data_IF_557252497788
#
_entry.id   IF_557252497788
#
_cell.length_a   1.000
_cell.length_b   1.000
_cell.length_c   1.000
_cell.angle_alpha   90.00
_cell.angle_beta   90.00
_cell.angle_gamma   90.00
#
_symmetry.space_group_name_H-M   'P 1'
#
loop_
_entity.id
_entity.type
_entity.pdbx_description
1 polymer ?
#
# COMPACT_ATOMS: atom_id res chain seq x y z
N UNK A 1 -9.50 -4.01 1.76
CA UNK A 1 -9.11 -5.50 2.18
C UNK A 1 -7.17 -5.65 2.35
N UNK A 2 -6.59 -5.77 3.54
CA UNK A 2 -5.60 -4.84 3.88
C UNK A 2 -4.45 -6.29 4.09
N UNK A 3 -3.39 -6.11 3.72
CA UNK A 3 -2.05 -7.05 3.43
C UNK A 3 -1.95 -8.05 2.41
N UNK A 4 -1.12 -8.95 3.06
CA UNK A 4 -0.93 -9.77 1.81
C UNK A 4 -1.86 -10.60 0.81
N UNK A 5 -1.64 -10.12 -0.58
CA UNK A 5 -2.92 -10.94 -1.78
C UNK A 5 -2.67 -12.52 -1.67
N UNK A 6 -3.53 -13.13 -2.12
CA UNK A 6 -3.38 -14.84 -1.92
C UNK A 6 -2.24 -14.83 -2.88
N UNK A 7 -1.16 -14.47 -3.90
CA UNK A 7 -0.43 -14.34 -4.68
C UNK A 7 0.80 -14.36 -3.43
N UNK A 8 1.14 -13.29 -2.81
CA UNK A 8 2.33 -13.14 -2.31
C UNK A 8 1.93 -14.19 -0.42
N UNK A 9 0.82 -14.57 -0.17
CA UNK A 9 0.57 -15.43 0.73
C UNK A 9 1.29 -16.77 0.31
N UNK A 10 0.62 -17.27 -0.85
CA UNK A 10 0.82 -18.78 -1.80
C UNK A 10 2.14 -18.60 -1.67
N UNK A 11 3.35 -17.38 -2.08
CA UNK A 11 4.43 -17.67 -2.37
C UNK A 11 5.09 -17.37 -1.10
N UNK A 12 4.90 -17.08 0.11
CA UNK A 12 5.37 -16.82 1.00
C UNK A 12 5.69 -18.26 1.76
N UNK A 13 4.70 -18.90 1.90
CA UNK A 13 4.06 -19.98 2.30
C UNK A 13 4.84 -21.63 1.38
N UNK A 14 5.31 -20.99 -0.07
CA UNK A 14 5.72 -21.82 -0.63
C UNK A 14 7.27 -21.92 -0.32
N UNK A 15 7.75 -20.73 0.00
CA UNK A 15 9.32 -20.66 0.60
C UNK A 15 9.71 -20.92 1.84
N UNK A 16 8.74 -20.58 2.86
CA UNK A 16 8.77 -21.53 4.09
C UNK A 16 8.61 -22.99 4.10
N UNK A 17 7.91 -23.41 3.21
CA UNK A 17 8.29 -25.15 3.29
C UNK A 17 9.08 -25.75 1.83
N UNK A 18 9.90 -24.98 1.74
CA UNK A 18 10.80 -25.30 0.60
C UNK A 18 10.62 -25.85 -0.74
N UNK A 19 8.99 -25.34 -0.74
CA UNK A 19 8.63 -25.65 -1.93
C UNK A 19 9.14 -24.97 -3.03
N UNK A 20 9.71 -23.78 -3.04
CA UNK A 20 10.16 -22.74 -4.17
C UNK A 20 11.22 -22.16 -3.69
N UNK A 21 11.94 -21.06 -4.06
CA UNK A 21 12.63 -20.33 -3.56
C UNK A 21 12.44 -19.37 -3.65
N UNK A 22 12.59 -18.19 -2.46
CA UNK A 22 11.26 -16.83 -2.64
C UNK A 22 11.48 -15.94 -4.01
N UNK A 23 10.53 -15.64 -4.61
CA UNK A 23 11.27 -14.71 -5.75
C UNK A 23 11.98 -13.48 -5.77
N UNK A 24 12.35 -13.52 -6.36
CA UNK A 24 13.33 -12.38 -6.50
C UNK A 24 13.01 -10.98 -6.76
N UNK A 25 12.43 -10.27 -6.13
CA UNK A 25 11.20 -8.92 -6.21
C UNK A 25 12.32 -8.08 -7.48
N UNK A 26 12.27 -7.75 -8.44
CA UNK A 26 12.90 -6.85 -9.09
C UNK A 26 12.71 -5.43 -9.45
N UNK A 27 11.25 -5.48 -9.00
CA UNK A 27 10.94 -3.72 -9.29
C UNK A 27 9.30 -3.97 -8.70
N UNK A 28 9.28 -2.99 -7.50
CA UNK A 28 7.88 -3.07 -7.31
C UNK A 28 7.34 -1.67 -7.45
N UNK A 29 5.71 -1.89 -7.26
CA UNK A 29 5.43 -0.80 -7.98
C UNK A 29 3.75 -0.77 -7.67
N UNK A 30 3.88 0.68 -7.23
CA UNK A 30 2.50 1.84 -5.79
C UNK A 30 1.84 1.84 -7.40
N UNK A 31 0.51 1.57 -6.99
CA UNK A 31 -0.91 1.57 -7.96
C UNK A 31 -2.27 2.60 -6.96
N UNK A 32 -3.07 3.39 -7.24
CA UNK A 32 -4.07 3.96 -6.87
C UNK A 32 -5.63 3.31 -7.51
N UNK A 33 -6.43 2.96 -6.57
CA UNK A 33 -7.45 2.50 -6.58
C UNK A 33 -9.00 3.21 -6.33
N UNK A 34 -9.93 3.11 -6.83
CA UNK A 34 -11.43 3.84 -7.09
C UNK A 34 -11.92 2.62 -6.41
N UNK A 35 -11.94 1.66 -6.45
CA UNK A 35 -12.31 0.34 -5.83
C UNK A 35 -10.89 -0.65 -5.67
N UNK A 36 -11.24 -1.06 -4.25
CA UNK A 36 -10.43 -1.86 -3.74
C UNK A 36 -9.98 -3.66 -4.34
N UNK A 37 -9.07 -3.96 -4.78
CA UNK A 37 -9.22 -5.12 -4.98
C UNK A 37 -9.48 -6.62 -3.83
N UNK A 38 -10.12 -7.79 -4.20
CA UNK A 38 -9.86 -8.66 -3.31
C UNK A 38 -8.74 -9.44 -2.83
N UNK A 39 -8.26 -10.10 -2.14
CA UNK A 39 -7.25 -10.89 -2.41
C UNK A 39 -6.49 -11.57 -3.04
N UNK A 40 -7.13 -11.91 -4.09
CA UNK A 40 -7.25 -12.69 -5.51
C UNK A 40 -7.08 -11.88 -6.48
N UNK A 41 -6.45 -10.74 -6.18
CA UNK A 41 -6.21 -9.57 -7.08
C UNK A 41 -7.67 -9.12 -8.01
N UNK A 42 -8.76 -9.42 -7.42
CA UNK A 42 -9.86 -9.27 -8.46
C UNK A 42 -10.99 -8.06 -8.44
N UNK A 43 -12.05 -7.91 -8.98
CA UNK A 43 -12.84 -6.91 -8.06
C UNK A 43 -12.31 -5.43 -8.07
N UNK A 44 -11.11 -5.26 -8.15
CA UNK A 44 -10.87 -4.04 -8.02
C UNK A 44 -10.77 -2.84 -9.05
N UNK A 45 -10.89 -1.60 -9.05
CA UNK A 45 -10.76 -0.53 -10.32
C UNK A 45 -9.49 -0.13 -9.96
N UNK A 46 -8.20 -0.07 -10.92
CA UNK A 46 -7.22 0.88 -10.62
C UNK A 46 -7.48 2.01 -11.32
N UNK A 47 -6.77 3.19 -10.81
CA UNK A 47 -7.34 4.71 -11.24
C UNK A 47 -7.21 4.20 -13.14
N UNK A 48 -7.58 5.02 -13.95
CA UNK A 48 -7.34 5.09 -15.37
C UNK A 48 -7.86 6.69 -15.20
N UNK A 49 -7.09 7.54 -16.63
CA UNK A 49 -7.37 9.41 -16.85
C UNK A 49 -5.65 9.20 -17.28
N UNK A 50 -5.91 10.58 -18.12
CA UNK A 50 -4.55 10.91 -18.86
C UNK A 50 -3.72 11.27 -17.32
N UNK A 51 -2.27 10.83 -17.81
CA UNK A 51 -1.08 10.49 -16.91
C UNK A 51 -0.81 9.87 -16.03
N UNK A 52 -1.43 9.09 -16.25
CA UNK A 52 -1.80 7.51 -14.67
C UNK A 52 -0.52 6.58 -15.15
N UNK A 53 0.06 6.32 -14.56
CA UNK A 53 0.84 5.12 -14.42
C UNK A 53 1.03 5.01 -12.74
N UNK A 54 1.25 3.76 -12.79
CA UNK A 54 2.06 3.04 -11.38
C UNK A 54 2.74 3.85 -11.13
N UNK A 55 3.49 4.33 -10.06
CA UNK A 55 4.84 4.63 -9.58
C UNK A 55 6.04 3.61 -8.96
N UNK A 56 7.22 3.21 -9.70
CA UNK A 56 7.96 2.77 -8.91
C UNK A 56 8.39 2.50 -7.55
N UNK A 57 8.50 2.06 -6.54
CA UNK A 57 8.68 2.32 -5.12
C UNK A 57 9.94 1.45 -4.65
N UNK A 58 10.37 0.03 -5.71
CA UNK A 58 11.65 -0.34 -5.21
C UNK A 58 11.96 -0.78 -6.44
N UNK A 59 13.22 -1.75 -6.79
CA UNK A 59 14.28 -2.16 -7.55
C UNK A 59 15.74 -2.03 -7.58
N UNK A 60 16.81 -2.49 -8.22
CA UNK A 60 17.77 -2.67 -8.26
C UNK A 60 18.56 -1.59 -9.33
N UNK A 61 20.30 -1.41 -9.29
CA UNK A 61 20.09 -1.20 -10.39
C UNK A 61 22.20 -1.24 -10.32
N UNK A 62 22.60 -1.93 -11.52
CA UNK A 62 23.95 -2.73 -11.15
C UNK A 62 25.12 -0.95 -11.12
N UNK A 63 25.90 -1.06 -10.15
CA UNK A 63 27.21 -0.34 -10.48
C UNK A 63 27.79 -0.40 -11.68
N UNK A 64 28.24 1.08 -12.00
CA UNK A 64 29.24 0.27 -12.99
C UNK A 64 30.74 1.03 -12.94
N UNK A 65 30.95 1.70 -11.43
CA UNK A 65 31.83 1.91 -11.22
C UNK A 65 32.29 1.69 -9.41
N UNK A 66 33.36 1.55 -9.35
CA UNK A 66 33.59 1.16 -7.82
C UNK A 66 33.63 2.64 -6.52
N UNK A 67 33.02 2.59 -5.43
CA UNK A 67 32.67 3.14 -4.18
C UNK A 67 33.75 3.19 -3.24
N UNK A 68 34.73 3.56 -3.04
CA UNK A 68 36.22 2.96 -1.95
C UNK A 68 35.66 3.47 -0.47
N UNK A 69 36.15 2.83 0.33
CA UNK A 69 35.85 2.65 2.00
C UNK A 69 35.98 4.11 2.03
N UNK A 70 35.25 4.71 2.94
CA UNK A 70 35.21 5.88 3.16
C UNK A 70 34.32 7.24 1.87
N UNK A 71 34.01 6.69 1.07
CA UNK A 71 33.32 7.55 0.44
C UNK A 71 31.60 6.67 -0.12
N UNK A 72 30.54 8.07 0.09
CA UNK A 72 28.88 8.06 -0.30
C UNK A 72 28.82 8.00 -1.47
N UNK A 73 29.58 8.45 -2.62
CA UNK A 73 28.89 8.09 -3.95
C UNK A 73 28.93 6.65 -4.99
N UNK A 74 28.15 6.61 -5.06
CA UNK A 74 27.54 5.05 -5.90
C UNK A 74 27.44 5.72 -7.35
N UNK A 75 28.06 5.06 -8.34
CA UNK A 75 27.92 4.88 -10.27
C UNK A 75 27.35 4.36 -10.10
N UNK A 76 26.83 4.70 -11.20
CA UNK A 76 25.86 3.64 -12.45
C UNK A 76 26.42 4.60 -13.83
N UNK A 77 25.34 3.07 -14.95
CA UNK A 77 25.48 4.17 -16.01
C UNK A 77 24.05 5.20 -16.64
N UNK A 78 23.14 4.75 -15.61
CA UNK A 78 22.16 5.57 -15.12
C UNK A 78 21.30 5.60 -14.06
N UNK A 79 20.88 6.67 -13.42
CA UNK A 79 19.72 6.51 -12.57
C UNK A 79 18.18 7.30 -12.97
N UNK A 80 17.62 5.94 -12.69
CA UNK A 80 16.40 6.91 -13.82
C UNK A 80 15.50 7.63 -12.52
N UNK A 81 14.38 8.36 -12.92
CA UNK A 81 14.11 9.20 -12.22
C UNK A 81 13.22 8.41 -10.69
N UNK A 82 12.89 7.49 -10.69
CA UNK A 82 11.81 6.73 -9.71
C UNK A 82 13.25 6.68 -8.46
N UNK A 83 14.93 6.69 -8.43
CA UNK A 83 15.49 6.86 -7.56
C UNK A 83 15.58 7.88 -6.72
N UNK A 84 14.46 8.39 -5.67
CA UNK A 84 14.28 9.41 -4.59
C UNK A 84 15.46 9.78 -3.79
N UNK A 85 15.57 10.72 -3.21
CA UNK A 85 15.97 10.93 -1.87
C UNK A 85 15.38 10.19 -0.58
N UNK A 86 15.71 10.26 0.21
CA UNK A 86 15.21 9.30 1.52
C UNK A 86 14.77 7.78 1.23
N UNK A 87 15.17 6.73 -0.11
CA UNK A 87 14.99 5.42 -0.65
C UNK A 87 16.20 5.01 0.75
N UNK A 88 15.82 4.02 0.95
CA UNK A 88 16.68 2.89 1.39
C UNK A 88 17.24 2.33 0.64
N UNK A 89 18.77 1.96 0.96
CA UNK A 89 19.45 1.25 -0.01
C UNK A 89 20.12 0.29 0.75
N UNK A 90 20.37 -0.87 -0.39
CA UNK A 90 20.80 -2.11 -0.13
C UNK A 90 21.79 -2.66 -0.57
N UNK A 91 22.41 -3.14 -0.48
CA UNK A 91 23.67 -4.07 -1.34
C UNK A 91 23.29 -5.96 -1.49
N UNK A 92 22.37 -6.34 -2.47
CA UNK A 92 22.31 -7.44 -2.76
C UNK A 92 23.50 -8.59 -2.90
N UNK A 93 24.38 -7.82 -3.63
CA UNK A 93 25.77 -8.91 -4.40
C UNK A 93 26.82 -9.11 -3.04
N UNK A 94 26.57 -8.20 -2.31
CA UNK A 94 28.18 -8.09 -0.88
C UNK A 94 27.09 -7.07 0.14
N UNK A 95 26.55 -8.04 0.65
CA UNK A 95 25.94 -7.52 1.78
C UNK A 95 26.58 -7.24 3.00
N UNK A 96 26.47 -5.93 3.23
CA UNK A 96 27.30 -5.37 4.66
C UNK A 96 28.09 -4.61 4.14
N UNK A 97 28.81 -4.39 3.00
CA UNK A 97 29.48 -3.22 2.65
C UNK A 97 29.01 -1.56 2.52
N UNK A 98 27.65 -1.55 2.50
CA UNK A 98 26.70 -0.48 2.84
C UNK A 98 26.63 -0.68 3.81
N UNK A 99 26.36 0.32 4.59
CA UNK A 99 26.23 0.22 6.33
C UNK A 99 24.67 -0.04 6.63
N UNK A 100 23.59 -0.50 7.25
CA UNK A 100 22.39 -0.83 7.43
C UNK A 100 21.96 1.05 7.55
N UNK A 101 20.36 1.02 7.23
CA UNK A 101 19.79 2.42 6.79
C UNK A 101 19.88 3.46 6.41
N UNK A 102 21.23 2.80 5.56
CA UNK A 102 22.26 3.67 4.39
C UNK A 102 20.66 4.43 3.73
N UNK A 103 20.78 5.69 3.09
CA UNK A 103 19.78 5.93 2.50
C UNK A 103 19.79 7.42 1.06
N UNK A 104 19.19 7.29 0.45
CA UNK A 104 19.42 8.31 -0.88
C UNK A 104 19.64 9.68 -0.50
N UNK A 105 20.35 10.41 -0.36
CA UNK A 105 20.59 11.95 -0.07
C UNK A 105 20.35 13.20 -1.76
N UNK A 106 21.06 12.54 -2.72
CA UNK A 106 20.58 12.71 -4.15
C UNK A 106 21.11 12.03 -5.28
N UNK A 107 20.81 12.51 -6.25
CA UNK A 107 20.94 11.92 -7.50
C UNK A 107 21.47 13.11 -8.42
N UNK A 108 22.44 12.68 -9.18
CA UNK A 108 22.58 12.84 -10.63
C UNK A 108 21.87 11.61 -11.62
N UNK A 109 22.06 11.99 -12.82
CA UNK A 109 21.67 10.94 -13.69
C UNK A 109 22.65 9.77 -13.85
N UNK A 110 23.91 9.87 -13.16
CA UNK A 110 24.41 8.68 -13.28
C UNK A 110 25.42 8.43 -11.75
N UNK A 111 24.81 9.09 -11.02
CA UNK A 111 25.76 8.79 -9.30
C UNK A 111 24.21 9.02 -8.10
N UNK A 112 24.70 8.48 -7.44
CA UNK A 112 23.65 8.38 -6.03
C UNK A 112 24.81 8.97 -4.67
N UNK A 113 24.60 9.85 -4.11
CA UNK A 113 24.83 9.92 -3.04
C UNK A 113 24.00 9.53 -1.55
N UNK A 114 24.86 8.72 -0.78
CA UNK A 114 24.31 7.95 0.02
C UNK A 114 24.45 8.72 1.31
N UNK A 115 23.54 8.67 2.28
CA UNK A 115 23.35 8.87 3.63
C UNK A 115 24.76 8.66 4.95
N UNK A 116 25.89 7.23 4.24
CA UNK A 116 26.36 6.91 5.28
C UNK A 116 27.76 6.48 3.98
N UNK A 117 28.98 6.58 4.02
CA UNK A 117 29.91 5.85 3.38
C UNK A 117 29.84 4.58 3.36
N UNK A 118 30.64 3.86 2.35
CA UNK A 118 30.63 2.69 1.80
C UNK A 118 32.12 1.86 3.30
N UNK A 119 31.69 0.65 3.90
CA UNK A 119 32.63 0.50 4.40
C UNK A 119 33.24 -0.74 4.19
N UNK A 120 34.24 -1.50 4.76
CA UNK A 120 35.13 -3.03 4.28
C UNK A 120 35.96 -2.09 3.18
N UNK A 121 35.74 -2.97 1.89
CA UNK A 121 36.40 -2.94 1.08
C UNK A 121 35.92 -1.92 0.07
N UNK A 122 34.56 -1.59 0.38
CA UNK A 122 33.93 -0.62 -0.28
C UNK A 122 33.00 -1.25 -1.42
N UNK A 123 32.01 -0.63 -2.43
CA UNK A 123 31.30 -1.33 -3.24
C UNK A 123 32.16 -1.63 -4.60
N UNK A 124 31.86 -2.68 -5.16
CA UNK A 124 32.69 -3.20 -6.66
C UNK A 124 31.62 -2.46 -7.75
N UNK A 125 32.36 -2.19 -9.26
CA UNK A 125 31.60 -1.72 -10.22
C UNK A 125 30.76 -3.08 -11.26
N UNK A 126 30.35 -3.72 -10.29
CA UNK A 126 29.20 -4.65 -11.12
C UNK A 126 28.36 -5.33 -9.77
N UNK A 127 28.46 -3.96 -8.87
CA UNK A 127 27.48 -4.59 -7.68
C UNK A 127 25.88 -4.58 -7.72
N UNK A 128 25.11 -5.01 -7.59
CA UNK A 128 23.69 -5.05 -7.50
C UNK A 128 23.20 -3.96 -6.13
N UNK A 129 22.67 -2.95 -6.55
CA UNK A 129 22.53 -1.84 -5.57
C UNK A 129 20.92 -2.22 -5.64
N UNK A 130 20.32 -2.37 -4.51
CA UNK A 130 18.48 -2.47 -4.05
C UNK A 130 18.47 -0.98 -3.96
N UNK A 131 17.22 -0.20 -4.15
CA UNK A 131 16.81 0.94 -3.61
C UNK A 131 15.08 0.73 -3.21
N UNK A 132 14.63 0.97 -2.18
CA UNK A 132 13.40 1.11 -1.66
C UNK A 132 12.48 2.44 -1.28
N UNK A 133 11.15 3.01 -1.80
CA UNK A 133 10.60 3.97 -0.95
C UNK A 133 10.40 3.57 0.75
N UNK A 134 10.31 2.24 0.99
CA UNK A 134 9.84 1.22 2.09
C UNK A 134 11.24 1.36 2.84
N UNK A 135 11.17 1.37 3.97
CA UNK A 135 12.07 1.14 5.29
C UNK A 135 11.69 -0.31 5.56
N UNK A 136 13.13 -1.07 6.17
CA UNK A 136 13.07 -2.18 6.86
C UNK A 136 11.82 -2.89 7.72
N UNK A 137 11.36 -4.13 7.44
CA UNK A 137 10.27 -4.23 8.53
C UNK A 137 10.75 -3.95 10.28
N UNK A 138 9.48 -3.79 11.08
CA UNK A 138 9.77 -3.14 12.10
C UNK A 138 8.84 -3.98 12.88
N UNK A 139 8.96 -4.37 14.11
CA UNK A 139 7.32 -4.15 15.07
C UNK A 139 7.75 -6.12 15.04
N UNK A 140 6.00 -6.06 16.18
CA UNK A 140 6.30 -7.70 15.95
C UNK A 140 4.18 -8.27 16.23
N UNK A 141 3.67 -6.98 16.24
CA UNK A 141 2.04 -7.34 16.29
C UNK A 141 1.54 -6.00 16.11
N UNK A 142 1.33 -5.52 14.91
CA UNK A 142 2.01 -6.23 13.74
C UNK A 142 3.26 -6.11 13.39
N UNK A 143 4.36 -6.77 12.53
CA UNK A 143 5.02 -6.00 12.04
C UNK A 143 4.97 -4.99 11.01
N UNK A 144 5.49 -4.33 10.34
CA UNK A 144 4.90 -3.10 9.72
C UNK A 144 6.23 -2.10 9.06
N UNK A 145 5.86 -2.17 7.42
CA UNK A 145 7.21 -0.94 6.65
C UNK A 145 6.45 0.21 6.53
N UNK A 146 7.24 1.62 6.49
CA UNK A 146 6.83 2.26 6.27
C UNK A 146 7.71 3.27 5.23
N UNK A 147 6.79 4.22 4.48
CA UNK A 147 8.03 4.70 3.19
C UNK A 147 9.10 5.74 4.11
N UNK A 148 10.23 5.75 3.79
CA UNK A 148 10.84 6.54 4.34
C UNK A 148 11.14 7.69 3.01
N UNK A 149 10.86 7.79 1.72
CA UNK A 149 10.93 8.74 0.83
C UNK A 149 9.42 8.93 0.53
N UNK A 150 9.15 10.54 -0.36
CA UNK A 150 8.19 10.42 -0.74
C UNK A 150 7.74 9.89 -1.91
N UNK A 151 6.52 9.49 -2.15
CA UNK A 151 6.04 8.97 -3.31
C UNK A 151 4.97 9.80 -3.90
N UNK A 152 5.40 10.01 -5.39
CA UNK A 152 5.22 11.14 -5.98
C UNK A 152 4.18 11.00 -7.13
N UNK A 153 3.11 11.02 -7.40
CA UNK A 153 2.66 10.25 -8.83
C UNK A 153 2.50 11.37 -10.18
N UNK A 154 2.17 10.99 -11.25
CA UNK A 154 2.36 12.37 -12.04
C UNK A 154 0.65 13.13 -11.92
N UNK A 155 0.71 14.44 -12.47
CA UNK A 155 -0.04 15.49 -12.42
C UNK A 155 -1.20 15.03 -13.43
N UNK A 156 -2.36 14.64 -12.82
CA UNK A 156 -3.32 14.21 -13.36
C UNK A 156 -3.83 15.49 -14.27
N UNK A 157 -4.05 14.83 -15.69
CA UNK A 157 -4.52 15.76 -16.88
C UNK A 157 -6.26 16.15 -17.01
N UNK A 158 -6.41 16.16 -18.25
CA UNK A 158 -8.13 16.76 -18.41
C UNK A 158 -9.01 15.11 -17.50
N UNK A 159 -10.11 15.61 -16.78
CA UNK A 159 -11.10 14.85 -16.13
C UNK A 159 -10.69 14.29 -14.62
N UNK A 160 -9.22 14.63 -14.55
CA UNK A 160 -8.54 14.25 -12.71
C UNK A 160 -8.64 12.35 -13.10
N UNK A 161 -8.44 11.95 -11.92
CA UNK A 161 -8.73 10.78 -11.63
C UNK A 161 -9.65 9.79 -10.59
N UNK A 162 -10.62 10.68 -10.59
CA UNK A 162 -11.81 10.38 -9.35
C UNK A 162 -11.76 10.52 -7.87
N UNK A 163 -12.21 9.86 -7.51
CA UNK A 163 -11.87 9.40 -5.79
C UNK A 163 -11.34 8.39 -5.66
N UNK A 164 -10.18 8.71 -4.80
CA UNK A 164 -9.02 7.71 -4.48
C UNK A 164 -9.12 6.48 -3.19
N UNK A 165 -9.74 5.25 -2.99
CA UNK A 165 -9.54 5.47 -1.64
C UNK A 165 -9.01 4.04 -1.40
N UNK A 166 -7.98 3.53 -1.76
CA UNK A 166 -7.03 2.47 -1.65
C UNK A 166 -5.79 2.47 -2.55
N UNK A 167 -4.42 1.86 -2.15
CA UNK A 167 -3.67 1.49 -2.81
C UNK A 167 -3.18 0.19 -2.89
N UNK A 168 -2.39 -0.26 -3.93
CA UNK A 168 -1.85 -1.85 -3.81
C UNK A 168 -0.59 -1.41 -4.38
N UNK A 169 0.66 -2.33 -4.09
CA UNK A 169 1.65 -2.99 -4.64
C UNK A 169 1.63 -3.66 -5.72
N UNK A 170 2.35 -3.76 -6.94
CA UNK A 170 2.35 -4.76 -7.85
C UNK A 170 3.88 -5.13 -8.06
N UNK A 171 4.19 -5.86 -9.18
CA UNK A 171 5.30 -6.83 -9.35
C UNK A 171 5.65 -6.14 -11.25
N UNK A 172 4.97 -5.40 -11.36
CA UNK A 172 5.09 -4.88 -12.53
C UNK A 172 4.40 -3.65 -12.98
N UNK A 173 4.81 -2.82 -13.92
CA UNK A 173 3.96 -1.44 -14.51
C UNK A 173 3.18 -1.34 -14.65
N UNK A 174 2.83 -2.67 -15.58
CA UNK A 174 0.96 -2.81 -16.36
C UNK A 174 1.03 -4.61 -16.29
N UNK A 175 -0.16 -5.04 -16.17
CA UNK A 175 -0.63 -5.79 -15.29
C UNK A 175 -0.10 -6.29 -14.03
N UNK A 176 0.85 -7.49 -14.09
CA UNK A 176 1.47 -8.15 -12.63
C UNK A 176 0.57 -8.40 -12.08
N UNK A 177 1.21 -8.99 -10.77
CA UNK A 177 0.55 -9.82 -9.33
C UNK A 177 0.17 -8.63 -8.66
N UNK A 178 -0.83 -8.71 -7.95
CA UNK A 178 -1.45 -7.79 -6.97
C UNK A 178 -1.01 -8.58 -5.59
N UNK A 179 0.39 -7.47 -4.96
CA UNK A 179 1.47 -8.25 -3.97
C UNK A 179 0.06 -7.83 -2.36
N UNK A 180 0.35 -6.81 -2.03
CA UNK A 180 -0.60 -5.99 -1.09
C UNK A 180 -0.94 -4.97 -1.08
N UNK A 181 -1.85 -4.42 -0.04
CA UNK A 181 -2.26 -3.05 -0.71
C UNK A 181 -3.31 -3.03 0.97
N UNK A 182 -3.80 -1.16 1.12
CA UNK A 182 -4.70 -0.95 1.96
C UNK A 182 -5.54 0.37 1.41
N UNK A 183 -6.77 0.19 1.77
CA UNK A 183 -7.38 1.42 2.34
C UNK A 183 -7.03 2.66 2.90
N UNK A 184 -6.95 3.78 2.27
CA UNK A 184 -6.15 5.55 2.13
C UNK A 184 -7.16 5.59 3.63
N UNK A 185 -6.10 6.22 4.44
CA UNK A 185 -6.23 6.80 6.12
C UNK A 185 -6.19 5.70 6.73
N UNK A 186 -5.51 6.18 8.27
CA UNK A 186 -4.70 5.28 8.93
C UNK A 186 -6.01 5.30 10.42
N UNK A 187 -7.13 4.34 10.16
CA UNK A 187 -8.23 4.26 10.67
C UNK A 187 -7.60 2.69 11.14
N UNK A 188 -8.49 1.96 12.79
CA UNK A 188 -8.56 0.89 13.19
C UNK A 188 -9.83 0.07 12.25
N UNK A 189 -9.63 -1.53 11.98
CA UNK A 189 -10.44 -2.03 12.01
C UNK A 189 -11.01 -2.50 13.37
N UNK A 190 -12.59 -1.82 12.98
CA UNK A 190 -13.66 -2.17 14.45
C UNK A 190 -14.44 -3.11 14.49
N UNK A 191 -14.37 -4.13 15.35
CA UNK A 191 -15.55 -4.99 15.53
C UNK A 191 -17.07 -4.50 15.14
N UNK A 192 -17.76 -5.18 14.35
CA UNK A 192 -19.32 -4.64 14.15
C UNK A 192 -20.01 -6.26 14.58
N UNK A 193 -21.59 -5.74 15.20
CA UNK A 193 -22.67 -6.75 14.82
C UNK A 193 -23.34 -5.92 14.46
N UNK A 194 -24.09 -6.49 13.38
CA UNK A 194 -25.72 -6.04 12.44
C UNK A 194 -26.98 -6.79 13.16
N UNK A 195 -28.12 -6.25 13.32
CA UNK A 195 -28.81 -6.16 13.68
C UNK A 195 -29.86 -6.76 12.45
N UNK A 196 -30.73 -7.84 12.62
CA UNK A 196 -32.17 -7.64 11.38
C UNK A 196 -32.78 -6.96 11.42
N UNK A 197 -32.51 -5.94 10.55
CA UNK A 197 -33.90 -4.79 11.02
C UNK A 197 -33.58 -3.81 9.54
N UNK A 198 -34.76 -2.65 9.33
CA UNK A 198 -34.80 -2.40 8.31
C UNK A 198 -34.66 -0.64 8.44
N UNK A 199 -33.81 0.27 8.85
CA UNK A 199 -32.35 -0.25 8.31
C UNK A 199 -31.70 -1.31 9.19
N UNK A 200 -31.02 -2.31 8.64
CA UNK A 200 -29.72 -3.08 9.45
C UNK A 200 -28.82 -1.76 10.41
N UNK A 201 -29.45 -2.36 11.80
CA UNK A 201 -28.50 -1.47 12.54
C UNK A 201 -26.68 -2.05 12.68
N UNK A 202 -25.70 -1.28 12.52
CA UNK A 202 -24.33 -1.74 13.19
C UNK A 202 -24.13 -0.97 14.41
N UNK A 203 -23.53 -1.96 15.41
CA UNK A 203 -23.13 -1.88 16.94
C UNK A 203 -21.46 -1.78 16.95
N UNK A 204 -20.91 -1.21 17.52
CA UNK A 204 -19.34 -0.51 16.91
C UNK A 204 -19.03 0.14 18.23
N UNK A 205 -18.38 -0.23 19.56
CA UNK A 205 -18.36 0.51 20.67
C UNK A 205 -17.52 1.55 20.20
N UNK A 206 -17.82 3.15 21.11
CA UNK A 206 -17.30 4.27 20.92
C UNK A 206 -16.57 4.23 19.60
N UNK A 207 -17.35 4.17 18.00
CA UNK A 207 -16.47 4.25 16.98
C UNK A 207 -16.42 5.53 16.62
N UNK A 208 -16.89 6.82 16.93
CA UNK A 208 -16.27 8.14 16.93
C UNK A 208 -16.29 8.30 15.08
N UNK A 209 -17.20 7.54 14.59
CA UNK A 209 -17.55 7.73 13.23
C UNK A 209 -19.27 8.83 13.01
N UNK A 210 -18.70 9.70 11.55
CA UNK A 210 -20.07 10.21 11.91
C UNK A 210 -20.48 10.71 10.45
N UNK A 211 -21.38 11.15 9.97
CA UNK A 211 -22.29 11.23 8.47
C UNK A 211 -21.39 11.70 7.50
N UNK A 212 -20.03 12.49 7.77
CA UNK A 212 -19.58 13.09 6.79
C UNK A 212 -18.24 11.98 6.41
N UNK A 213 -18.32 10.94 6.87
CA UNK A 213 -17.54 9.44 7.11
C UNK A 213 -17.99 8.82 6.07
N UNK A 214 -17.21 7.72 5.44
CA UNK A 214 -17.35 6.04 4.66
C UNK A 214 -16.53 5.79 5.16
N UNK A 215 -17.16 4.22 5.14
CA UNK A 215 -16.68 2.80 5.75
C UNK A 215 -16.55 1.86 4.79
N UNK A 216 -16.05 0.86 4.79
CA UNK A 216 -16.04 -0.77 4.70
C UNK A 216 -16.16 -1.71 5.06
N UNK A 217 -17.19 -2.77 5.34
CA UNK A 217 -17.59 -3.59 5.74
C UNK A 217 -16.32 -5.03 5.71
N UNK A 218 -16.37 -6.01 5.96
CA UNK A 218 -15.40 -6.93 5.81
C UNK A 218 -16.08 -8.70 7.16
N UNK A 219 -16.15 -9.39 6.72
CA UNK A 219 -15.72 -10.93 7.05
C UNK A 219 -14.20 -11.49 7.66
N UNK A 220 -13.67 -11.25 6.47
CA UNK A 220 -12.26 -11.72 6.53
C UNK A 220 -11.67 -11.75 7.69
N UNK A 221 -11.77 -11.08 8.64
CA UNK A 221 -10.63 -11.16 10.11
C UNK A 221 -12.05 -11.85 10.65
N UNK A 222 -12.81 -12.48 10.31
CA UNK A 222 -13.97 -13.36 11.15
C UNK A 222 -15.33 -12.96 11.32
N UNK A 223 -16.29 -13.67 11.59
CA UNK A 223 -17.85 -12.97 11.67
C UNK A 223 -18.71 -13.74 10.70
N UNK A 224 -19.65 -13.17 10.37
CA UNK A 224 -21.11 -14.16 9.72
C UNK A 224 -21.54 -12.78 8.78
N UNK A 225 -21.55 -12.79 7.47
CA UNK A 225 -22.28 -11.74 6.71
C UNK A 225 -23.74 -12.08 7.03
N UNK A 226 -24.66 -10.90 7.20
CA UNK A 226 -25.89 -10.61 7.41
C UNK A 226 -26.57 -11.09 6.19
N UNK A 227 -27.51 -12.06 6.02
CA UNK A 227 -28.72 -11.69 5.08
C UNK A 227 -29.21 -10.61 4.83
N UNK A 228 -29.21 -10.03 3.61
CA UNK A 228 -29.88 -8.73 3.20
C UNK A 228 -31.23 -8.87 2.35
N UNK A 229 -32.22 -8.30 2.68
CA UNK A 229 -33.55 -7.43 2.45
C UNK A 229 -34.01 -6.54 1.37
N UNK A 230 -32.85 -5.53 1.39
CA UNK A 230 -32.20 -5.10 0.59
C UNK A 230 -30.82 -4.70 0.45
N UNK A 231 -30.07 -3.95 -1.27
CA UNK A 231 -28.71 -3.16 -1.00
C UNK A 231 -28.46 -4.58 -0.03
N UNK A 232 -26.63 -4.19 0.04
CA UNK A 232 -25.45 -4.65 0.09
C UNK A 232 -24.79 -4.18 0.81
N UNK A 233 -23.93 -4.80 1.65
CA UNK A 233 -22.36 -4.08 2.34
C UNK A 233 -21.03 -4.26 1.39
N UNK A 234 -21.09 -3.96 0.36
CA UNK A 234 -20.45 -4.79 -1.03
C UNK A 234 -19.74 -2.67 -1.05
N UNK A 235 -17.91 -2.44 -1.23
CA UNK A 235 -17.67 -1.61 -1.60
C UNK A 235 -17.83 -0.09 -0.21
N UNK A 236 -17.18 1.31 -0.72
CA UNK A 236 -17.34 2.20 -0.22
C UNK A 236 -19.31 2.33 0.46
N UNK A 237 -19.13 2.57 1.90
CA UNK A 237 -20.51 3.05 2.48
C UNK A 237 -20.58 3.79 2.99
N UNK A 238 -21.65 4.61 2.83
CA UNK A 238 -22.07 6.09 3.69
C UNK A 238 -22.88 5.87 4.50
N UNK A 239 -22.25 6.52 5.93
CA UNK A 239 -23.11 6.45 7.05
C UNK A 239 -24.48 7.49 6.99
N UNK A 240 -25.50 6.78 7.43
CA UNK A 240 -27.12 7.24 7.02
C UNK A 240 -27.13 8.08 8.42
N UNK A 241 -27.12 7.39 9.60
CA UNK A 241 -26.89 8.25 10.79
C UNK A 241 -26.03 7.18 11.70
N UNK A 242 -25.34 7.83 12.84
CA UNK A 242 -24.56 7.70 13.68
C UNK A 242 -25.05 8.33 15.12
N UNK A 243 -24.65 7.39 15.88
CA UNK A 243 -24.87 7.68 17.12
C UNK A 243 -23.51 7.21 17.95
N UNK A 244 -23.35 7.01 19.32
CA UNK A 244 -22.21 6.67 19.76
C UNK A 244 -21.49 5.40 19.69
N UNK A 245 -22.24 4.26 19.67
CA UNK A 245 -21.94 2.89 20.05
C UNK A 245 -23.11 2.08 18.26
N UNK A 246 -23.75 3.24 17.55
CA UNK A 246 -24.49 2.48 16.70
C UNK A 246 -24.41 3.58 15.63
N UNK A 247 -24.66 2.48 14.10
CA UNK A 247 -24.96 3.71 13.08
C UNK A 247 -25.54 2.43 11.94
N UNK A 248 -26.04 3.36 10.76
CA UNK A 248 -26.62 2.49 9.27
C UNK A 248 -25.91 3.17 8.48
N UNK A 249 -26.20 2.27 7.17
CA UNK A 249 -25.14 2.84 6.10
C UNK A 249 -26.55 3.03 4.83
N UNK A 250 -26.09 3.56 3.78
CA UNK A 250 -25.77 3.44 2.80
C UNK A 250 -25.38 2.85 1.91
N UNK A 251 -26.05 1.98 0.62
CA UNK A 251 -25.14 1.46 -0.56
C UNK A 251 -25.74 2.39 -1.45
N UNK A 252 -24.65 3.02 -2.44
CA UNK A 252 -25.01 3.99 -3.81
C UNK A 252 -26.44 4.49 -3.28
N UNK A 253 -26.40 5.95 -2.21
CA UNK A 253 -27.60 6.20 -1.84
C UNK A 253 -29.12 5.05 -0.96
N UNK A 254 -28.76 3.80 -1.03
CA UNK A 254 -30.11 2.83 -0.85
C UNK A 254 -29.77 2.12 0.27
N UNK A 255 -31.01 2.54 0.75
CA UNK A 255 -30.62 1.95 2.78
C UNK A 255 -30.33 0.56 2.32
N UNK A 256 -29.09 0.19 3.65
CA UNK A 256 -28.84 -1.72 3.70
C UNK A 256 -30.15 -1.91 4.88
N UNK A 257 -30.58 -2.76 4.53
CA UNK A 257 -31.71 -3.34 5.17
C UNK A 257 -30.92 -5.37 5.07
N UNK A 258 -31.67 -5.76 6.67
CA UNK A 258 -31.12 -6.94 6.61
C UNK A 258 -32.73 -7.71 7.13
N UNK A 259 -32.06 -9.15 6.98
CA UNK A 259 -33.17 -10.23 7.11
C UNK A 259 -32.66 -11.19 8.46
N UNK A 260 -31.35 -11.06 8.37
CA UNK A 260 -30.88 -12.07 9.47
C UNK A 260 -29.66 -11.47 10.14
N UNK A 261 -29.24 -11.75 11.04
CA UNK A 261 -28.03 -10.61 11.67
C UNK A 261 -26.85 -11.01 11.26
N UNK A 262 -26.12 -10.63 11.74
CA UNK A 262 -24.20 -10.66 11.09
C UNK A 262 -23.43 -10.08 12.05
N UNK A 263 -22.21 -10.48 12.01
CA UNK A 263 -21.02 -9.83 12.32
C UNK A 263 -19.36 -9.56 11.18
N UNK A 264 -19.12 -9.02 11.93
CA UNK A 264 -17.71 -8.54 11.08
C UNK A 264 -16.81 -7.46 11.50
N UNK A 265 -16.18 -6.95 10.72
CA UNK A 265 -14.89 -5.98 10.79
C UNK A 265 -15.47 -4.57 10.01
N UNK A 266 -15.79 -3.10 10.51
CA UNK A 266 -15.56 -1.94 9.64
C UNK A 266 -14.60 -1.31 9.91
N UNK A 267 -14.43 -0.63 8.84
CA UNK A 267 -13.14 0.69 9.00
C UNK A 267 -13.43 1.63 8.21
N UNK A 268 -13.21 3.20 8.58
CA UNK A 268 -13.64 4.06 7.83
C UNK A 268 -12.37 4.29 6.64
N UNK A 269 -12.69 4.79 5.74
CA UNK A 269 -11.80 4.79 4.60
C UNK A 269 -11.87 6.65 4.01
N UNK A 270 -10.71 6.76 4.21
CA UNK A 270 -10.27 8.62 3.59
C UNK A 270 -10.75 8.00 2.52
N UNK A 271 -11.56 8.99 1.55
CA UNK A 271 -11.89 9.42 0.69
C UNK A 271 -11.28 10.34 -0.21
N UNK A 272 -10.28 9.98 -1.31
CA UNK A 272 -9.39 11.31 -2.08
C UNK A 272 -9.80 11.78 -3.26
N UNK A 273 -10.73 13.12 -3.87
CA UNK A 273 -10.68 13.44 -4.90
C UNK A 273 -9.75 13.89 -5.67
N UNK A 274 -8.94 13.59 -6.65
CA UNK A 274 -7.68 13.73 -7.67
C UNK A 274 -8.56 14.29 -8.72
N UNK A 275 -8.73 15.61 -8.78
CA UNK A 275 -8.82 16.26 -10.13
C UNK A 275 -8.04 17.15 -11.07
N UNK A 276 -7.80 16.86 -11.93
CA UNK A 276 -7.06 17.42 -13.05
C UNK A 276 -6.48 19.05 -12.36
N UNK A 277 -4.70 18.42 -12.63
CA UNK A 277 -3.59 19.75 -11.93
C UNK A 277 -3.33 19.61 -10.42
N UNK A 278 -4.21 18.61 -9.76
CA UNK A 278 -3.68 18.15 -8.03
C UNK A 278 -2.99 16.78 -8.28
N UNK A 279 -1.77 17.26 -7.66
CA UNK A 279 -0.64 16.09 -7.97
C UNK A 279 -0.97 14.84 -6.31
N UNK A 280 -1.34 13.78 -6.79
CA UNK A 280 -1.42 12.76 -5.49
C UNK A 280 0.32 12.50 -4.83
N UNK A 281 0.17 12.48 -3.53
CA UNK A 281 1.46 11.80 -3.31
C UNK A 281 1.51 11.39 -1.83
N UNK A 282 2.27 10.46 -1.57
CA UNK A 282 2.39 9.88 0.14
C UNK A 282 3.71 11.14 0.06
N UNK A 283 3.62 11.57 1.52
CA UNK A 283 4.54 12.05 2.25
C UNK A 283 5.72 11.13 2.54
N UNK A 284 7.14 11.16 3.02
CA UNK A 284 7.44 10.45 4.42
C UNK A 284 6.25 10.17 4.97
N UNK A 285 6.86 8.37 5.17
CA UNK A 285 5.84 8.13 6.69
C UNK A 285 4.66 8.16 6.87
N UNK A 286 4.15 8.58 5.79
CA UNK A 286 2.62 8.52 5.26
C UNK A 286 1.84 7.21 4.67
N UNK A 287 2.46 6.47 4.47
CA UNK A 287 1.98 5.00 3.86
C UNK A 287 2.82 4.09 4.55
N UNK A 288 2.02 2.67 5.50
CA UNK A 288 2.36 2.01 6.13
C UNK A 288 1.93 0.54 5.38
N UNK A 289 2.76 -0.59 5.15
CA UNK A 289 2.10 -1.89 4.81
C UNK A 289 2.39 -2.52 6.22
N UNK A 290 1.53 -3.79 6.76
CA UNK A 290 1.70 -4.36 7.93
C UNK A 290 1.01 -5.62 7.67
N UNK A 291 1.48 -6.32 8.19
CA UNK A 291 1.54 -7.61 7.83
C UNK A 291 1.46 -8.71 9.57
N UNK A 292 0.38 -9.29 9.66
CA UNK A 292 0.14 -10.06 11.28
C UNK A 292 -0.05 -11.88 11.05
#
# INVERSE_FOLDING_TARGET
MTGFSDYTAKNALNWLTGSVAMPTLPAIYLALFTAAPADSGSGGTEVSGVSYARVQVAGSLTTNGTTASGNATLHFASVPAWVQAGMTIYDNTASGLIPAATTVLSTTSTTVVMSANAAGAGVGGTDSIGFSAFSGASGSAPSSAVNGSIITFATPGTGGWGTVVFFGLYDAITAGNYLDGDYIGNFPWLPVSISSASPGVMTTHAHGYSVADTLVYSVEYGGTAPTFSASNLTGLLAIAHAATDTLDVTNASVAVNTSATGSGMIRKVASQSIPAGVVASFAASALTLSAA
#
